data_IF_764753608602
#
_entry.id   IF_764753608602
#
_cell.length_a   1.000
_cell.length_b   1.000
_cell.length_c   1.000
_cell.angle_alpha   90.00
_cell.angle_beta   90.00
_cell.angle_gamma   90.00
#
_symmetry.space_group_name_H-M   'P 1'
#
loop_
_entity.id
_entity.type
_entity.pdbx_description
1 polymer ?
#
# COMPACT_ATOMS: atom_id res chain seq x y z
N UNK A 1 -20.76 -4.97 -15.63
CA UNK A 1 -22.23 -5.02 -16.07
C UNK A 1 -23.12 -3.83 -15.92
N UNK A 2 -23.11 -3.10 -16.88
CA UNK A 2 -23.96 -1.93 -17.02
C UNK A 2 -25.43 -2.67 -17.46
N UNK A 3 -26.33 -1.76 -17.03
CA UNK A 3 -27.78 -2.20 -17.08
C UNK A 3 -28.07 -0.98 -17.37
N UNK A 4 -28.92 -0.09 -18.66
CA UNK A 4 -29.57 0.59 -19.03
C UNK A 4 -31.27 0.86 -18.19
N UNK A 5 -31.34 1.39 -17.44
CA UNK A 5 -32.35 1.16 -16.68
C UNK A 5 -33.13 2.20 -17.60
N UNK A 6 -33.11 3.30 -18.31
CA UNK A 6 -33.54 4.20 -19.00
C UNK A 6 -34.11 3.27 -20.46
N UNK A 7 -33.84 2.37 -21.21
CA UNK A 7 -33.84 1.76 -22.18
C UNK A 7 -35.36 0.56 -21.50
N UNK A 8 -35.12 -0.31 -20.01
CA UNK A 8 -35.79 -0.91 -19.55
C UNK A 8 -37.34 -0.43 -19.71
N UNK A 9 -37.28 1.38 -18.65
CA UNK A 9 -38.72 1.73 -18.82
C UNK A 9 -39.58 2.27 -20.34
N UNK A 10 -39.02 2.32 -21.35
CA UNK A 10 -39.39 2.43 -22.80
C UNK A 10 -39.98 1.10 -23.23
N UNK A 11 -39.74 -0.15 -22.65
CA UNK A 11 -40.61 -1.56 -22.90
C UNK A 11 -41.62 -1.75 -21.99
N UNK A 12 -42.93 -1.95 -22.67
CA UNK A 12 -43.72 -2.74 -21.66
C UNK A 12 -43.58 -3.65 -20.79
N UNK A 13 -43.46 -3.87 -19.29
CA UNK A 13 -43.06 -4.64 -18.71
C UNK A 13 -44.33 -5.30 -17.89
N UNK A 14 -44.53 -6.43 -18.01
CA UNK A 14 -45.12 -7.16 -16.39
C UNK A 14 -44.34 -7.56 -15.60
N UNK A 15 -44.38 -7.43 -14.47
CA UNK A 15 -44.06 -7.76 -13.19
C UNK A 15 -43.74 -9.03 -12.74
N UNK A 16 -43.48 -10.35 -13.21
CA UNK A 16 -43.39 -11.67 -13.56
C UNK A 16 -42.73 -12.08 -12.87
N UNK A 17 -41.76 -11.77 -12.84
CA UNK A 17 -40.31 -12.34 -11.83
C UNK A 17 -39.44 -10.90 -11.38
N UNK A 18 -38.86 -11.79 -9.76
CA UNK A 18 -38.83 -10.97 -8.95
C UNK A 18 -37.15 -9.58 -9.83
N UNK A 19 -36.81 -10.19 -10.41
CA UNK A 19 -35.52 -9.18 -11.51
C UNK A 19 -36.58 -8.27 -12.00
N UNK A 20 -38.10 -8.34 -12.25
CA UNK A 20 -38.48 -7.60 -12.63
C UNK A 20 -38.75 -6.35 -11.97
N UNK A 21 -39.00 -6.89 -10.96
CA UNK A 21 -39.68 -6.01 -9.52
C UNK A 21 -38.41 -5.45 -8.89
N UNK A 22 -36.95 -5.40 -8.86
CA UNK A 22 -36.11 -5.07 -8.53
C UNK A 22 -35.67 -3.70 -9.80
N UNK A 23 -35.82 -3.96 -11.45
CA UNK A 23 -35.61 -2.96 -11.77
C UNK A 23 -36.66 -1.89 -12.39
N UNK A 24 -37.81 -2.61 -12.56
CA UNK A 24 -38.81 -1.27 -12.05
C UNK A 24 -38.60 -0.30 -10.74
N UNK A 25 -38.38 -0.37 -9.20
CA UNK A 25 -38.38 -0.60 -8.13
C UNK A 25 -37.45 0.57 -8.47
N UNK A 26 -35.67 0.15 -8.78
CA UNK A 26 -35.00 0.85 -8.98
C UNK A 26 -34.74 2.04 -10.00
N UNK A 27 -35.77 1.81 -11.11
CA UNK A 27 -35.90 2.80 -12.30
C UNK A 27 -37.31 3.41 -12.38
N UNK A 28 -37.87 3.32 -11.20
CA UNK A 28 -38.76 4.68 -11.07
C UNK A 28 -39.29 4.98 -9.67
N UNK A 29 -39.48 6.51 -9.98
CA UNK A 29 -39.57 7.08 -8.61
C UNK A 29 -41.30 7.58 -8.61
N UNK A 30 -42.16 7.41 -9.67
CA UNK A 30 -43.83 7.23 -9.32
C UNK A 30 -44.29 6.24 -8.28
N UNK A 31 -45.12 7.28 -7.20
CA UNK A 31 -45.47 5.98 -6.41
C UNK A 31 -46.68 4.31 -6.83
N UNK A 32 -47.18 5.28 -8.26
CA UNK A 32 -48.04 4.01 -8.62
C UNK A 32 -46.85 3.17 -9.29
N UNK A 33 -46.00 3.03 -9.61
CA UNK A 33 -45.15 2.14 -10.23
C UNK A 33 -44.63 1.41 -8.66
N UNK A 34 -44.30 1.73 -8.16
CA UNK A 34 -43.93 1.08 -6.31
C UNK A 34 -45.04 0.41 -5.57
N UNK A 35 -46.07 1.63 -5.84
CA UNK A 35 -47.27 0.34 -5.37
C UNK A 35 -46.93 -1.00 -6.22
N UNK A 36 -47.63 -0.85 -7.72
CA UNK A 36 -47.44 -2.31 -8.72
C UNK A 36 -46.52 -2.84 -8.26
N UNK A 37 -44.97 -2.35 -7.80
CA UNK A 37 -44.43 -3.40 -7.20
C UNK A 37 -44.32 -3.81 -5.90
N UNK A 38 -44.92 -3.11 -5.23
CA UNK A 38 -45.13 -3.80 -3.84
C UNK A 38 -46.30 -4.90 -3.89
N UNK A 39 -47.55 -4.38 -4.52
CA UNK A 39 -48.43 -5.42 -4.63
C UNK A 39 -48.42 -6.42 -5.33
N UNK A 40 -46.95 -6.72 -6.63
CA UNK A 40 -46.72 -8.47 -6.42
C UNK A 40 -45.82 -8.39 -6.00
N UNK A 41 -44.93 -8.12 -5.16
CA UNK A 41 -43.54 -8.52 -4.09
C UNK A 41 -43.34 -7.09 -3.01
N UNK A 42 -44.54 -8.13 -1.86
CA UNK A 42 -45.07 -7.24 -0.58
C UNK A 42 -43.69 -7.06 0.25
N UNK A 43 -42.44 -7.58 -0.03
CA UNK A 43 -40.91 -7.85 0.74
C UNK A 43 -40.78 -5.92 0.50
N UNK A 44 -40.80 -5.29 -0.80
CA UNK A 44 -40.60 -4.11 -1.77
C UNK A 44 -40.62 -3.50 -0.15
N UNK A 45 -42.27 -3.13 0.63
CA UNK A 45 -42.77 -2.42 0.88
C UNK A 45 -41.13 -2.11 2.13
N UNK A 46 -40.70 -2.84 2.53
CA UNK A 46 -40.01 -2.53 3.68
C UNK A 46 -38.58 -1.47 3.29
N UNK A 47 -38.25 -2.24 2.34
CA UNK A 47 -37.24 -1.46 1.19
C UNK A 47 -38.02 0.08 1.37
N UNK A 48 -38.92 0.35 0.93
CA UNK A 48 -39.49 1.70 0.08
C UNK A 48 -39.84 2.38 1.18
N UNK A 49 -39.93 1.58 2.66
CA UNK A 49 -39.96 2.74 3.65
C UNK A 49 -39.17 2.85 3.67
N UNK A 50 -37.81 2.33 4.32
CA UNK A 50 -36.87 2.32 4.99
C UNK A 50 -35.84 3.70 3.58
N UNK A 51 -36.15 3.58 2.20
CA UNK A 51 -35.61 5.32 1.43
C UNK A 51 -36.21 6.19 1.75
N UNK A 52 -38.10 5.83 1.87
CA UNK A 52 -38.58 7.15 1.91
C UNK A 52 -38.41 8.00 3.19
N UNK A 53 -37.76 7.03 4.69
CA UNK A 53 -37.33 7.49 5.49
C UNK A 53 -35.69 8.52 5.53
N UNK A 54 -35.35 8.05 4.76
CA UNK A 54 -33.94 8.62 4.14
C UNK A 54 -34.40 10.20 3.23
N UNK A 55 -35.31 9.99 2.50
CA UNK A 55 -35.79 11.39 2.08
C UNK A 55 -36.46 12.54 2.95
N UNK A 56 -36.84 11.69 4.10
CA UNK A 56 -37.05 12.92 5.20
C UNK A 56 -35.94 13.32 6.17
N UNK A 57 -35.49 12.55 5.95
CA UNK A 57 -33.83 12.79 6.82
C UNK A 57 -32.70 13.00 6.73
N UNK A 58 -32.34 13.28 5.39
CA UNK A 58 -31.22 13.38 4.56
C UNK A 58 -30.19 13.95 5.10
N UNK A 59 -30.34 14.54 6.65
CA UNK A 59 -29.01 14.74 7.78
C UNK A 59 -28.85 13.40 8.24
N UNK A 60 -28.93 12.33 8.36
CA UNK A 60 -29.25 11.45 8.86
C UNK A 60 -28.01 10.44 8.10
N UNK A 61 -28.64 10.27 6.65
CA UNK A 61 -28.22 9.48 5.60
C UNK A 61 -26.91 9.86 5.43
N UNK A 62 -26.41 11.53 5.38
CA UNK A 62 -24.68 12.30 5.34
C UNK A 62 -24.34 11.95 6.65
N UNK A 63 -24.63 11.95 7.66
CA UNK A 63 -24.20 11.14 8.60
C UNK A 63 -23.27 9.93 8.85
N UNK A 64 -24.34 8.97 8.55
CA UNK A 64 -24.07 7.64 8.08
C UNK A 64 -23.28 7.48 6.85
N UNK A 65 -23.29 7.87 5.84
CA UNK A 65 -21.86 8.07 5.47
C UNK A 65 -20.63 8.98 5.32
N UNK A 66 -20.92 9.51 5.98
CA UNK A 66 -19.53 10.43 6.33
C UNK A 66 -18.50 9.47 7.55
N UNK A 67 -19.46 8.72 8.64
CA UNK A 67 -18.76 7.93 9.49
C UNK A 67 -18.13 6.67 8.48
N UNK A 68 -18.62 6.39 7.71
CA UNK A 68 -18.49 5.10 6.90
C UNK A 68 -17.22 5.55 6.17
N UNK A 69 -17.02 6.77 5.41
CA UNK A 69 -15.85 7.06 5.05
C UNK A 69 -14.86 7.52 5.82
N UNK A 70 -15.29 8.37 7.06
CA UNK A 70 -14.30 8.69 8.21
C UNK A 70 -13.58 6.74 8.56
N UNK A 71 -14.11 5.98 8.63
CA UNK A 71 -13.85 4.61 8.99
C UNK A 71 -12.98 3.87 8.07
N UNK A 72 -12.96 4.16 6.83
CA UNK A 72 -12.30 3.90 5.75
C UNK A 72 -10.96 4.37 5.26
N UNK A 73 -10.95 5.82 5.44
CA UNK A 73 -9.97 6.60 6.07
C UNK A 73 -8.99 6.25 6.92
N UNK A 74 -9.31 6.10 8.16
CA UNK A 74 -8.99 5.85 9.39
C UNK A 74 -7.87 4.30 9.17
N UNK A 75 -8.68 3.20 8.35
CA UNK A 75 -8.23 2.62 8.06
C UNK A 75 -7.21 2.39 6.69
N UNK A 76 -6.95 3.09 5.78
CA UNK A 76 -6.22 3.56 4.96
C UNK A 76 -5.14 3.98 5.79
N UNK A 77 -5.24 5.32 6.91
CA UNK A 77 -3.92 5.68 7.16
C UNK A 77 -3.23 4.49 8.00
N UNK A 78 -4.06 3.50 9.17
CA UNK A 78 -3.12 2.54 9.73
C UNK A 78 -2.30 2.26 8.55
N UNK A 79 -2.93 1.26 7.24
CA UNK A 79 -2.73 0.48 6.53
C UNK A 79 -1.10 1.11 6.24
N UNK A 80 -1.57 2.36 5.86
CA UNK A 80 -0.08 3.23 5.15
C UNK A 80 0.65 3.78 6.61
N UNK A 81 0.33 3.48 7.78
CA UNK A 81 1.07 3.70 8.68
C UNK A 81 2.46 2.30 8.59
N UNK A 82 1.93 1.38 9.20
CA UNK A 82 2.19 -0.32 8.63
C UNK A 82 3.01 -0.33 8.09
N UNK A 83 2.65 0.17 6.68
CA UNK A 83 3.66 -0.39 5.24
C UNK A 83 4.94 0.60 5.60
N UNK A 84 4.86 2.08 6.18
CA UNK A 84 5.99 2.71 6.17
C UNK A 84 6.63 2.47 7.55
N UNK A 85 6.05 1.83 8.54
CA UNK A 85 6.94 1.36 9.95
C UNK A 85 7.47 0.00 9.15
N UNK A 86 7.33 -0.90 8.05
CA UNK A 86 8.16 -1.61 7.60
C UNK A 86 9.24 -0.86 6.74
N UNK A 87 9.17 -0.46 6.02
CA UNK A 87 9.89 -0.01 4.98
C UNK A 87 10.85 0.69 5.61
N UNK A 88 10.97 1.51 7.32
CA UNK A 88 11.95 2.12 8.10
C UNK A 88 12.81 0.87 8.29
N UNK A 89 11.90 0.01 9.31
CA UNK A 89 12.51 -1.41 9.53
C UNK A 89 13.58 -1.74 8.41
N UNK A 90 13.56 -2.01 7.24
CA UNK A 90 14.39 -2.26 5.89
C UNK A 90 15.23 -1.80 6.04
N UNK A 91 14.89 -0.67 5.81
CA UNK A 91 16.19 0.65 5.67
C UNK A 91 16.88 0.69 6.78
N UNK A 92 17.02 -0.16 8.05
CA UNK A 92 17.30 0.67 9.26
C UNK A 92 18.38 -0.76 9.15
N UNK A 93 17.56 -1.87 9.29
CA UNK A 93 18.53 -3.14 9.05
C UNK A 93 19.55 -3.02 7.53
N UNK A 94 19.17 -2.64 6.37
CA UNK A 94 20.66 -2.21 5.66
C UNK A 94 21.31 -1.27 6.16
N UNK A 95 21.17 -0.07 6.80
CA UNK A 95 21.86 0.60 7.04
C UNK A 95 22.87 -0.26 7.83
N UNK A 96 22.04 -0.95 8.80
CA UNK A 96 23.12 -1.75 10.04
C UNK A 96 23.89 -2.47 9.41
N UNK A 97 23.80 -2.83 8.36
CA UNK A 97 24.30 -4.14 7.60
C UNK A 97 25.48 -3.26 6.67
N UNK A 98 25.21 -2.63 5.88
CA UNK A 98 26.58 -1.37 5.53
C UNK A 98 27.56 -1.06 6.58
N UNK A 99 26.76 -0.55 7.64
CA UNK A 99 27.73 -0.18 8.40
C UNK A 99 28.58 -1.03 8.93
N UNK A 100 28.15 -2.52 9.18
CA UNK A 100 29.25 -3.43 9.51
C UNK A 100 30.09 -4.30 8.22
N UNK A 101 29.88 -4.01 6.91
CA UNK A 101 30.47 -4.35 6.24
C UNK A 101 31.40 -3.10 6.01
N UNK A 102 31.80 -1.94 6.25
CA UNK A 102 32.48 -0.78 6.46
C UNK A 102 33.73 -0.73 7.32
N UNK A 103 32.84 -1.18 8.35
CA UNK A 103 33.94 -1.53 9.63
C UNK A 103 34.83 -2.63 9.47
N UNK A 104 34.24 -3.96 9.16
CA UNK A 104 34.86 -4.71 8.19
C UNK A 104 36.49 -4.40 7.64
N UNK A 105 35.74 -3.27 6.28
CA UNK A 105 36.34 -3.23 5.19
C UNK A 105 38.10 -2.30 5.94
N UNK A 106 37.66 -1.32 7.01
CA UNK A 106 38.25 -0.49 7.26
C UNK A 106 39.12 -1.59 8.79
N UNK A 107 38.77 -2.40 8.91
CA UNK A 107 39.85 -3.48 9.75
C UNK A 107 40.75 -4.04 8.52
N UNK A 108 39.85 -4.73 7.85
CA UNK A 108 40.73 -5.27 6.80
C UNK A 108 42.15 -4.27 6.40
N UNK A 109 41.53 -3.12 5.87
CA UNK A 109 42.60 -1.66 5.09
C UNK A 109 43.82 -1.31 6.35
N UNK A 110 43.61 -1.46 7.60
CA UNK A 110 44.18 -1.42 8.70
C UNK A 110 45.28 -2.59 8.75
N UNK A 111 45.09 -3.61 8.64
CA UNK A 111 45.56 -4.92 8.17
C UNK A 111 46.57 -4.56 7.10
N UNK A 112 46.27 -4.94 6.12
CA UNK A 112 47.21 -4.27 4.72
C UNK A 112 47.61 -3.36 5.43
N UNK A 113 47.88 -2.14 5.34
CA UNK A 113 48.67 -1.11 5.65
C UNK A 113 49.71 -1.18 6.75
N UNK A 114 49.24 -2.30 8.07
CA UNK A 114 50.40 -2.38 8.56
C UNK A 114 51.35 -3.82 7.80
N UNK A 115 51.13 -4.39 7.45
CA UNK A 115 51.44 -5.90 6.16
C UNK A 115 52.73 -4.52 5.45
N UNK A 116 52.19 -3.80 4.67
CA UNK A 116 52.79 -2.96 4.09
C UNK A 116 54.07 -2.04 4.33
N UNK A 117 53.85 -1.70 5.86
CA UNK A 117 54.63 -1.22 6.50
C UNK A 117 55.63 -2.23 6.73
N UNK A 118 55.63 -3.33 6.89
CA UNK A 118 56.18 -4.16 7.63
C UNK A 118 57.72 -4.53 6.83
N UNK A 119 56.66 -4.53 5.18
CA UNK A 119 57.32 -4.91 4.13
C UNK A 119 58.03 -3.89 3.30
N UNK A 120 57.72 -2.50 3.75
CA UNK A 120 58.22 -1.55 3.51
C UNK A 120 60.05 -1.24 4.27
N UNK A 121 59.65 -1.44 5.82
CA UNK A 121 60.48 -1.95 6.42
C UNK A 121 61.59 -2.46 6.07
N UNK A 122 61.31 -4.11 5.95
CA UNK A 122 62.13 -4.95 5.41
C UNK A 122 62.90 -4.56 4.33
N UNK A 123 62.43 -4.19 3.40
CA UNK A 123 62.82 -3.26 2.05
C UNK A 123 63.72 -2.26 2.14
N UNK A 124 63.65 -1.74 3.14
CA UNK A 124 64.75 -0.54 3.78
C UNK A 124 66.15 -1.23 4.34
N UNK A 125 66.12 -2.73 4.97
CA UNK A 125 66.92 -2.99 5.84
C UNK A 125 67.66 -3.68 4.40
N UNK A 126 67.22 -4.62 3.45
CA UNK A 126 67.84 -5.10 2.29
C UNK A 126 68.34 -3.91 1.49
N UNK A 127 67.93 -2.80 1.48
CA UNK A 127 68.70 -1.90 0.76
C UNK A 127 70.09 -1.51 1.12
N UNK A 128 70.15 -1.32 2.74
CA UNK A 128 71.18 -0.87 3.38
C UNK A 128 71.91 -2.10 3.27
N UNK A 129 71.63 -3.41 3.49
CA UNK A 129 73.04 -4.19 3.22
C UNK A 129 73.29 -4.80 1.95
N UNK A 130 72.40 -4.42 0.97
CA UNK A 130 73.29 -4.76 -0.23
C UNK A 130 74.41 -3.30 -0.51
N UNK A 131 74.13 -2.07 0.26
CA UNK A 131 74.74 -1.21 0.05
C UNK A 131 76.15 -1.26 0.46
N UNK A 132 75.88 -1.62 1.68
CA UNK A 132 77.30 -2.73 2.56
C UNK A 132 78.17 -3.01 1.96
N UNK A 133 77.40 -4.41 1.26
CA UNK A 133 78.31 -5.39 0.86
C UNK A 133 78.78 -4.59 -0.50
N UNK A 134 77.99 -4.16 -1.44
CA UNK A 134 78.41 -3.43 -2.45
C UNK A 134 79.55 -2.62 -2.21
N UNK A 135 79.56 -1.93 -1.27
CA UNK A 135 81.15 -0.82 -0.56
C UNK A 135 82.06 -2.07 -0.20
N UNK A 136 82.47 -3.18 0.30
CA UNK A 136 83.42 -3.79 0.42
C UNK A 136 83.50 -4.85 -0.89
N UNK A 137 82.88 -4.85 -2.15
CA UNK A 137 83.81 -5.67 -2.71
C UNK A 137 84.27 -4.79 -4.01
N UNK A 138 84.67 -3.53 -3.50
CA UNK A 138 85.36 -2.02 -4.27
C UNK A 138 86.58 -1.70 -3.85
N UNK A 139 87.35 -2.25 -2.89
CA UNK A 139 88.74 -2.02 -2.21
C UNK A 139 89.40 -3.16 -2.35
#
# INVERSE_FOLDING_TARGET
>A
MFIALDIFREITHNIDKELDAWLYFLSSDEPEDIKRVIEAYPAFLELYREIAEFQRRPEELIAMYNETLALFDKNTVELMIEEQQEEIKKLAEEVRNKKAELEQSKADQREKDKELRKRDEELARLRREIERLGGNAGE
#
